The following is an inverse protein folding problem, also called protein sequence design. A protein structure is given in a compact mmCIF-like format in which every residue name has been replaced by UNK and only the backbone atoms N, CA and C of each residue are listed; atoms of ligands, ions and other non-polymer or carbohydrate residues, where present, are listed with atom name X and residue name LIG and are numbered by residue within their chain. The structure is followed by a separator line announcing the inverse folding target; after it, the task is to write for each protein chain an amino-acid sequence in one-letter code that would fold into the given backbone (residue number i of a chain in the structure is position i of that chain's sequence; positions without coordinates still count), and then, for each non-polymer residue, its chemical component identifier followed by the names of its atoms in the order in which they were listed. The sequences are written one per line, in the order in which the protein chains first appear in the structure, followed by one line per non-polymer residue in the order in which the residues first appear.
data_IF_730698989066
#
_entry.id   IF_730698989066
#
_cell.length_a   1.000
_cell.length_b   1.000
_cell.length_c   1.000
_cell.angle_alpha   90.00
_cell.angle_beta   90.00
_cell.angle_gamma   90.00
#
_symmetry.space_group_name_H-M   'P 1'
#
loop_
_entity.id
_entity.type
_entity.pdbx_description
1 polymer ?
#
# COMPACT_ATOMS: atom_id res chain seq x y z
N UNK A 1 -11.89 4.98 35.41
CA UNK A 1 -11.87 4.19 34.86
C UNK A 1 -12.48 4.41 33.51
N UNK A 2 -12.22 4.84 32.47
CA UNK A 2 -12.56 4.94 30.97
C UNK A 2 -11.64 3.90 29.90
N UNK A 3 -11.35 2.75 30.57
CA UNK A 3 -10.32 1.61 30.03
C UNK A 3 -11.84 0.96 29.06
N UNK A 4 -12.75 0.50 29.95
CA UNK A 4 -13.58 -0.54 29.57
C UNK A 4 -15.16 0.05 28.99
N UNK A 5 -14.71 1.11 27.76
CA UNK A 5 -16.10 1.78 27.02
C UNK A 5 -15.80 0.51 25.72
N UNK A 6 -17.05 -0.08 25.09
CA UNK A 6 -16.56 -0.62 23.80
C UNK A 6 -16.92 0.59 22.71
N UNK A 7 -17.16 1.55 22.74
CA UNK A 7 -17.17 2.50 21.73
C UNK A 7 -16.24 3.06 21.40
N UNK A 8 -15.50 2.85 22.81
CA UNK A 8 -13.53 3.91 22.82
C UNK A 8 -12.42 2.40 22.03
N UNK A 9 -12.61 2.37 20.59
CA UNK A 9 -11.64 1.86 19.43
C UNK A 9 -10.06 2.09 20.19
N UNK A 10 -9.58 1.28 21.11
CA UNK A 10 -8.27 1.34 21.53
C UNK A 10 -7.64 2.39 21.47
N UNK A 11 -7.18 3.23 22.56
CA UNK A 11 -6.32 4.34 22.53
C UNK A 11 -5.16 3.86 21.81
N UNK A 12 -4.52 4.25 20.68
CA UNK A 12 -3.30 3.20 20.42
C UNK A 12 -2.69 4.94 20.58
N UNK A 13 -1.32 4.78 21.81
CA UNK A 13 -0.61 5.86 22.01
C UNK A 13 0.32 6.17 21.36
N UNK A 14 0.29 7.22 20.93
CA UNK A 14 1.09 8.50 20.30
C UNK A 14 2.45 8.13 19.71
N UNK A 15 2.90 6.79 21.14
CA UNK A 15 4.73 6.41 20.58
C UNK A 15 4.49 5.46 19.25
N UNK A 16 3.95 4.92 19.08
CA UNK A 16 4.12 3.98 17.99
C UNK A 16 3.47 4.07 16.39
N UNK A 17 3.22 5.51 16.55
CA UNK A 17 2.72 5.40 15.13
C UNK A 17 2.89 6.91 14.58
N UNK A 18 3.73 7.52 14.02
CA UNK A 18 4.12 8.54 13.50
C UNK A 18 2.84 9.32 12.84
N UNK A 19 2.24 10.24 13.66
CA UNK A 19 0.97 11.12 13.06
C UNK A 19 1.20 11.69 11.56
N UNK A 20 2.25 12.32 10.86
CA UNK A 20 1.83 12.80 9.61
C UNK A 20 2.16 11.36 8.66
N UNK A 21 2.40 10.14 8.86
CA UNK A 21 2.55 9.05 8.39
C UNK A 21 0.81 8.65 8.18
N UNK A 22 0.48 8.45 9.77
CA UNK A 22 -0.63 8.33 9.95
C UNK A 22 -1.96 9.14 8.76
N UNK A 23 -1.66 10.70 8.86
CA UNK A 23 -2.26 11.56 8.43
C UNK A 23 -2.31 11.24 6.91
N UNK A 24 -1.15 10.59 6.42
CA UNK A 24 -0.86 10.56 4.92
C UNK A 24 -1.64 8.90 4.73
N UNK A 25 -1.91 7.99 5.10
CA UNK A 25 -2.04 7.15 5.03
C UNK A 25 -3.53 7.15 5.16
N UNK A 26 -4.07 7.43 6.05
CA UNK A 26 -5.63 7.38 5.60
C UNK A 26 -6.47 8.97 5.55
N UNK A 27 -5.88 9.74 5.34
CA UNK A 27 -6.04 10.99 4.48
C UNK A 27 -7.16 10.93 3.14
N UNK A 28 -8.14 11.47 3.20
CA UNK A 28 -9.27 11.14 2.01
C UNK A 28 -9.11 12.28 0.91
N UNK A 29 -7.81 11.91 0.55
CA UNK A 29 -7.14 12.41 -0.94
C UNK A 29 -6.71 11.44 -1.72
N UNK A 30 -6.64 11.48 -3.26
CA UNK A 30 -6.09 10.08 -4.16
C UNK A 30 -4.42 10.43 -3.69
N UNK A 31 -4.18 9.35 -3.93
CA UNK A 31 -2.28 8.92 -2.87
C UNK A 31 -2.14 7.70 -4.61
N UNK A 32 -0.55 8.49 -5.16
CA UNK A 32 -0.23 7.79 -6.47
C UNK A 32 1.25 7.26 -6.03
N UNK A 33 1.32 5.80 -6.20
CA UNK A 33 2.37 5.46 -5.79
C UNK A 33 3.06 5.24 -7.25
N UNK A 34 4.37 5.60 -7.88
CA UNK A 34 5.27 4.86 -9.30
C UNK A 34 6.07 4.19 -8.67
N UNK A 35 6.36 2.41 -8.97
CA UNK A 35 7.30 2.26 -8.61
C UNK A 35 8.22 1.33 -10.18
N UNK A 36 9.44 2.54 -10.26
CA UNK A 36 9.83 1.95 -11.50
C UNK A 36 11.03 0.89 -11.72
N UNK A 37 11.41 0.52 -11.88
CA UNK A 37 12.10 -1.39 -12.11
C UNK A 37 13.39 -0.58 -12.50
N UNK A 38 14.32 -1.08 -11.54
CA UNK A 38 15.90 -0.85 -11.80
C UNK A 38 16.55 -2.44 -12.41
N UNK A 39 15.70 -2.89 -12.01
CA UNK A 39 16.34 -4.37 -12.68
C UNK A 39 15.01 -5.03 -13.12
N UNK A 40 15.18 -6.30 -13.93
CA UNK A 40 14.10 -6.73 -14.17
C UNK A 40 13.24 -7.98 -13.33
N UNK A 41 12.12 -7.63 -12.65
CA UNK A 41 11.13 -8.49 -11.34
C UNK A 41 9.90 -9.37 -12.61
N UNK A 42 9.73 -10.09 -11.82
CA UNK A 42 8.17 -10.75 -12.15
C UNK A 42 7.33 -10.57 -11.73
N UNK A 43 6.44 -10.34 -11.76
CA UNK A 43 4.89 -9.81 -11.47
C UNK A 43 4.59 -9.93 -10.31
N UNK A 44 4.94 -11.50 -10.17
CA UNK A 44 4.20 -12.07 -9.06
C UNK A 44 5.41 -12.05 -8.00
N UNK A 45 6.69 -11.96 -7.88
CA UNK A 45 7.43 -11.18 -7.05
C UNK A 45 7.35 -10.17 -6.69
N UNK A 46 7.05 -9.44 -7.24
CA UNK A 46 6.42 -7.55 -6.66
C UNK A 46 5.49 -8.20 -6.06
N UNK A 47 4.10 -9.00 -6.13
CA UNK A 47 2.81 -8.80 -5.67
C UNK A 47 2.79 -9.60 -4.86
N UNK A 48 3.70 -10.61 -4.46
CA UNK A 48 3.78 -11.64 -3.21
C UNK A 48 4.70 -10.63 -1.87
N UNK A 49 4.90 -10.27 -2.20
CA UNK A 49 6.24 -9.28 -1.35
C UNK A 49 4.89 -7.78 -0.70
N UNK A 50 4.23 -7.09 -1.67
CA UNK A 50 3.49 -6.29 -1.55
C UNK A 50 2.23 -7.27 -0.82
N UNK A 51 1.94 -8.37 -0.89
CA UNK A 51 0.36 -8.49 -0.09
C UNK A 51 0.93 -9.74 1.03
N UNK A 52 2.30 -9.76 1.43
CA UNK A 52 2.89 -10.41 2.72
C UNK A 52 2.87 -9.63 3.72
N UNK A 53 3.53 -8.36 3.26
CA UNK A 53 3.77 -6.95 4.37
C UNK A 53 2.27 -6.49 4.11
N UNK A 54 1.07 -6.09 3.25
CA UNK A 54 -0.10 -6.06 3.62
C UNK A 54 -0.95 -7.04 4.82
N UNK A 55 -0.64 -8.40 4.70
CA UNK A 55 -1.27 -9.26 5.52
C UNK A 55 -0.56 -9.07 6.97
N UNK A 56 0.58 -9.28 6.83
CA UNK A 56 1.55 -8.89 7.87
C UNK A 56 0.58 -7.36 9.25
N UNK A 57 0.76 -6.90 8.13
CA UNK A 57 0.19 -5.10 8.89
C UNK A 57 -1.60 -5.37 9.24
N UNK A 58 -2.41 -6.16 8.80
CA UNK A 58 -3.44 -6.26 9.16
C UNK A 58 -3.83 -7.06 10.37
N UNK A 59 -3.09 -8.14 10.18
CA UNK A 59 -2.66 -9.13 11.50
C UNK A 59 -2.39 -8.36 12.63
N UNK A 60 -1.17 -8.02 12.71
CA UNK A 60 -0.50 -6.81 14.02
C UNK A 60 -1.61 -5.99 14.26
N UNK A 61 -2.67 -5.72 13.50
CA UNK A 61 -3.64 -4.47 13.61
C UNK A 61 -5.01 -4.75 14.16
N UNK A 62 -5.06 -6.20 14.34
CA UNK A 62 -6.35 -7.12 13.95
C UNK A 62 -7.45 -6.27 13.32
N UNK A 63 -7.27 -6.09 12.20
CA UNK A 63 -8.25 -5.55 11.05
C UNK A 63 -8.41 -6.78 9.93
N UNK A 64 -7.62 -7.73 10.01
CA UNK A 64 -7.48 -8.80 8.95
C UNK A 64 -8.88 -9.68 8.66
N UNK A 65 -9.32 -10.00 7.61
CA UNK A 65 -10.55 -11.05 7.82
C UNK A 65 -10.78 -12.12 6.36
N UNK A 66 -11.51 -12.51 6.57
CA UNK A 66 -11.67 -13.68 5.46
C UNK A 66 -11.90 -13.33 4.01
N UNK A 67 -12.57 -12.17 4.14
CA UNK A 67 -12.73 -11.23 2.89
C UNK A 67 -11.39 -10.59 2.18
N UNK A 68 -10.72 -9.79 3.02
CA UNK A 68 -8.89 -9.33 2.43
C UNK A 68 -8.50 -10.60 2.20
N UNK A 69 -8.77 -12.48 2.20
CA UNK A 69 -8.16 -13.15 1.16
C UNK A 69 -8.78 -13.14 -0.17
N UNK A 70 -9.88 -12.96 -0.19
CA UNK A 70 -10.15 -12.33 -1.87
C UNK A 70 -9.80 -11.88 -2.59
N UNK A 71 -9.59 -10.66 -1.80
CA UNK A 71 -8.91 -9.07 -2.97
C UNK A 71 -7.51 -9.42 -2.56
N UNK A 72 -6.76 -9.79 -1.45
CA UNK A 72 -5.53 -9.86 -2.01
C UNK A 72 -5.14 -11.27 -3.31
N UNK A 73 -5.96 -12.19 -3.02
CA UNK A 73 -5.98 -13.51 -4.27
C UNK A 73 -6.12 -12.67 -5.93
N UNK A 74 -6.96 -11.59 -5.90
CA UNK A 74 -7.15 -10.87 -6.83
C UNK A 74 -6.16 -9.95 -7.08
N UNK A 75 -5.65 -9.08 -6.27
CA UNK A 75 -4.69 -8.53 -6.56
C UNK A 75 -2.79 -9.61 -7.04
N UNK A 76 -3.04 -10.15 -7.16
CA UNK A 76 -1.81 -11.29 -6.78
C UNK A 76 -2.26 -11.86 -8.51
N UNK A 77 -3.53 -12.05 -8.96
CA UNK A 77 -3.86 -12.63 -10.16
C UNK A 77 -3.53 -11.67 -11.21
N UNK A 78 -3.59 -9.85 -10.91
CA UNK A 78 -3.19 -8.95 -11.64
C UNK A 78 -2.07 -8.85 -11.80
N UNK A 79 -0.39 -9.63 -11.32
CA UNK A 79 0.12 -9.27 -11.73
C UNK A 79 1.09 -10.84 -12.69
N UNK A 80 0.28 -11.95 -12.59
CA UNK A 80 0.89 -13.29 -12.69
C UNK A 80 0.93 -13.10 -14.14
N UNK A 81 2.01 -13.70 -14.67
CA UNK A 81 2.61 -13.88 -16.08
C UNK A 81 3.19 -12.22 -16.39
N UNK A 82 2.92 -11.39 -15.73
CA UNK A 82 3.50 -10.02 -15.78
C UNK A 82 5.12 -10.19 -16.01
N UNK A 83 6.07 -9.26 -16.68
CA UNK A 83 6.85 -9.52 -17.18
C UNK A 83 7.50 -7.90 -16.78
N UNK A 84 7.91 -7.27 -15.80
CA UNK A 84 8.43 -6.20 -15.27
C UNK A 84 10.00 -5.80 -15.48
N UNK A 85 10.23 -5.34 -17.19
CA UNK A 85 11.30 -5.25 -17.17
C UNK A 85 12.48 -3.94 -16.79
N UNK A 86 13.59 -3.84 -16.56
CA UNK A 86 14.05 -2.09 -16.39
C UNK A 86 13.56 -0.88 -17.01
N UNK A 87 13.00 -0.16 -16.17
CA UNK A 87 12.34 0.95 -16.90
C UNK A 87 10.77 0.77 -16.90
N UNK A 88 10.19 -0.42 -16.90
CA UNK A 88 8.56 -0.35 -16.64
C UNK A 88 7.99 0.46 -15.53
N UNK A 89 7.20 0.60 -15.63
CA UNK A 89 6.44 1.30 -13.98
C UNK A 89 5.41 0.79 -13.65
N UNK A 90 4.93 0.47 -12.33
CA UNK A 90 3.49 0.12 -12.35
C UNK A 90 2.90 1.47 -11.29
N UNK A 91 1.89 1.75 -11.44
CA UNK A 91 1.15 2.88 -10.75
C UNK A 91 0.07 2.06 -9.75
N UNK A 92 0.02 2.59 -9.07
CA UNK A 92 -0.73 2.11 -7.80
C UNK A 92 -1.60 3.45 -7.28
N UNK A 93 -2.80 4.03 -7.75
CA UNK A 93 -3.69 4.83 -7.02
C UNK A 93 -4.89 4.29 -6.22
N UNK A 94 -4.91 5.11 -4.87
CA UNK A 94 -5.33 4.98 -4.24
C UNK A 94 -6.60 6.10 -4.22
N UNK A 95 -7.91 5.95 -4.55
CA UNK A 95 -8.82 6.50 -4.89
C UNK A 95 -9.02 7.22 -3.15
N UNK A 96 -10.01 8.32 -3.16
CA UNK A 96 -10.40 9.04 -2.13
C UNK A 96 -10.95 8.40 -1.26
N UNK A 97 -12.09 7.31 -2.01
CA UNK A 97 -13.42 6.44 -1.58
C UNK A 97 -12.76 5.11 -1.86
N UNK A 98 -11.29 4.53 -1.50
CA UNK A 98 -11.37 3.66 -1.01
C UNK A 98 -10.63 1.93 -1.99
N UNK A 99 -10.65 2.55 -3.20
CA UNK A 99 -10.22 1.86 -4.14
C UNK A 99 -8.94 1.75 -4.91
N UNK A 100 -8.51 0.90 -5.27
CA UNK A 100 -6.99 0.88 -6.01
C UNK A 100 -6.79 0.67 -7.11
N UNK A 101 -6.83 1.60 -8.27
CA UNK A 101 -6.37 1.51 -9.44
C UNK A 101 -4.76 0.94 -9.99
N UNK A 102 -4.60 0.06 -10.38
CA UNK A 102 -3.53 -0.65 -11.34
C UNK A 102 -3.35 -0.47 -12.78
N UNK A 103 -2.28 0.49 -12.90
CA UNK A 103 -1.20 1.16 -14.52
C UNK A 103 -0.15 -0.05 -14.22
N UNK A 104 -0.11 -0.52 -15.06
CA UNK A 104 1.02 -1.31 -15.74
C UNK A 104 1.97 -0.58 -16.69
N UNK A 105 2.96 0.07 -16.99
CA UNK A 105 3.63 0.97 -17.95
C UNK A 105 4.76 0.32 -18.47
N UNK A 106 4.80 -1.02 -19.80
CA UNK A 106 5.94 -1.51 -20.07
C UNK A 106 7.44 -0.54 -20.57
N UNK A 107 7.02 0.94 -20.91
CA UNK A 107 7.90 1.64 -21.51
C UNK A 107 7.90 3.40 -20.65
N UNK A 108 7.68 2.83 -19.94
CA UNK A 108 7.79 4.94 -19.13
C UNK A 108 6.01 5.60 -19.14
N UNK A 109 5.41 4.97 -20.54
CA UNK A 109 4.00 5.77 -20.82
C UNK A 109 3.07 5.23 -19.94
N UNK A 110 2.56 6.30 -19.13
CA UNK A 110 1.49 5.70 -18.32
C UNK A 110 -0.02 5.68 -19.56
N UNK A 111 -0.41 4.53 -19.21
CA UNK A 111 -1.80 4.31 -19.84
C UNK A 111 -2.89 5.22 -19.46
N UNK A 112 -3.59 5.81 -20.24
CA UNK A 112 -5.04 6.75 -19.74
C UNK A 112 -5.95 5.77 -18.79
N UNK A 113 -6.51 4.59 -19.18
CA UNK A 113 -6.82 4.12 -18.68
C UNK A 113 -6.31 2.73 -17.68
N UNK A 114 -6.73 2.81 -16.11
CA UNK A 114 -6.27 1.51 -15.46
C UNK A 114 -6.64 0.25 -15.46
N UNK A 115 -5.29 -0.15 -15.89
CA UNK A 115 -5.73 -2.32 -16.35
C UNK A 115 -7.12 -2.31 -15.38
N UNK A 116 -6.65 -2.59 -14.03
CA UNK A 116 -7.87 -2.84 -13.23
C UNK A 116 -8.32 -2.02 -11.83
N UNK A 117 -9.07 -2.25 -11.32
CA UNK A 117 -9.67 -1.57 -10.58
C UNK A 117 -10.43 -2.32 -9.12
N UNK A 118 -9.76 -2.01 -8.17
CA UNK A 118 -9.93 -2.99 -6.82
C UNK A 118 -10.84 -2.48 -5.66
N UNK A 119 -11.49 -2.96 -5.47
CA UNK A 119 -12.46 -2.21 -4.30
C UNK A 119 -11.62 -2.30 -2.75
N UNK A 120 -10.56 -1.71 -2.55
CA UNK A 120 -9.59 -2.02 -1.22
C UNK A 120 -9.42 -1.03 -0.66
N UNK A 121 -9.62 -0.26 -0.08
CA UNK A 121 -8.99 0.94 0.99
C UNK A 121 -7.82 0.50 1.55
N UNK A 122 -7.71 -0.94 2.73
CA UNK A 122 -7.18 -1.38 3.44
C UNK A 122 -5.75 -1.79 2.69
N UNK A 123 -5.56 -1.82 1.28
CA UNK A 123 -4.32 -1.85 0.67
C UNK A 123 -3.99 -0.58 0.27
N UNK A 124 -4.58 0.32 0.28
CA UNK A 124 -3.99 1.93 0.03
C UNK A 124 -3.44 2.34 1.41
N UNK A 125 -3.99 2.11 2.69
CA UNK A 125 -3.06 2.45 3.70
C UNK A 125 -1.96 1.15 3.98
N UNK A 126 -1.90 0.35 3.84
CA UNK A 126 -1.00 -0.70 4.05
C UNK A 126 0.40 -0.47 2.86
N UNK A 127 -0.13 0.15 1.93
CA UNK A 127 1.24 0.27 0.46
C UNK A 127 1.76 1.72 1.49
N UNK A 128 1.01 2.63 2.03
CA UNK A 128 1.77 3.95 2.59
C UNK A 128 2.18 3.46 3.75
N UNK A 129 2.33 2.71 4.79
CA UNK A 129 2.63 1.89 5.58
C UNK A 129 4.07 1.15 4.90
N UNK A 130 3.67 0.46 4.02
CA UNK A 130 5.00 -0.27 3.48
C UNK A 130 6.29 0.60 3.03
N UNK A 131 5.86 2.14 2.28
CA UNK A 131 6.90 2.93 1.96
C UNK A 131 7.38 3.84 2.98
N UNK A 132 6.04 4.48 3.83
CA UNK A 132 7.13 5.58 5.06
C UNK A 132 6.57 5.18 6.19
N UNK A 133 5.91 4.25 6.11
CA UNK A 133 5.97 3.74 7.72
C UNK A 133 6.99 3.49 8.60
N UNK A 134 7.07 3.00 9.72
CA UNK A 134 8.10 2.91 10.71
C UNK A 134 9.05 1.96 10.28
N UNK A 135 8.58 0.67 9.64
CA UNK A 135 9.50 0.16 9.06
C UNK A 135 9.31 -0.14 7.28
N UNK A 136 9.30 1.55 6.66
CA UNK A 136 9.01 1.49 5.63
C UNK A 136 10.09 1.22 4.15
N UNK A 137 10.12 1.00 3.71
CA UNK A 137 11.00 0.20 2.31
C UNK A 137 12.13 1.54 2.01
N UNK A 138 11.42 2.68 2.10
CA UNK A 138 11.96 3.80 1.28
C UNK A 138 12.17 4.72 1.99
N UNK A 139 13.81 4.74 2.40
CA UNK A 139 14.40 6.01 3.71
C UNK A 139 14.43 7.23 3.11
N UNK A 140 14.68 7.07 1.22
CA UNK A 140 14.87 8.33 0.46
C UNK A 140 13.45 8.99 0.09
N UNK A 141 12.15 8.22 0.04
CA UNK A 141 10.75 8.93 -0.02
C UNK A 141 10.54 9.41 1.42
N UNK A 142 10.88 8.85 2.77
CA UNK A 142 10.53 9.02 3.93
C UNK A 142 11.68 10.40 4.21
N UNK A 143 12.65 10.93 3.62
CA UNK A 143 13.45 11.75 3.71
C UNK A 143 12.61 12.71 2.94
N UNK A 144 12.22 13.12 1.89
CA UNK A 144 11.27 13.63 0.72
C UNK A 144 10.02 14.17 1.43
N UNK A 145 9.49 13.21 2.02
CA UNK A 145 8.03 13.85 3.03
C UNK A 145 8.75 14.55 4.57
N UNK A 146 9.76 14.82 4.76
CA UNK A 146 10.01 15.33 5.65
C UNK A 146 9.83 14.37 7.34
N UNK A 147 9.83 12.99 6.72
CA UNK A 147 9.89 11.48 8.16
C UNK A 147 11.04 11.77 8.30
N UNK A 148 11.46 11.36 9.90
CA UNK A 148 12.38 11.15 10.52
C UNK A 148 12.50 9.38 10.26
N UNK A 149 13.77 9.53 9.78
CA UNK A 149 14.20 8.14 9.70
C UNK A 149 14.80 7.59 10.95
N UNK A 150 14.43 6.82 12.10
CA UNK A 150 15.45 6.33 13.23
C UNK A 150 16.46 5.64 12.76
#
# INVERSE_FOLDING_TARGET
KILHDPLIRKIHTYDDYDPYVYALSTGSFEKCLQVTMILSLAGEQFSQKVAENSVAFWKTNGTYTNADDKIINKFLEVFKGQKLPPGSSILLTVSPVGSLMISLSKDGIIPEAANIVLEIEKLGEAMTEMIIGKHGVSPEVKTKFGIKTL
#
